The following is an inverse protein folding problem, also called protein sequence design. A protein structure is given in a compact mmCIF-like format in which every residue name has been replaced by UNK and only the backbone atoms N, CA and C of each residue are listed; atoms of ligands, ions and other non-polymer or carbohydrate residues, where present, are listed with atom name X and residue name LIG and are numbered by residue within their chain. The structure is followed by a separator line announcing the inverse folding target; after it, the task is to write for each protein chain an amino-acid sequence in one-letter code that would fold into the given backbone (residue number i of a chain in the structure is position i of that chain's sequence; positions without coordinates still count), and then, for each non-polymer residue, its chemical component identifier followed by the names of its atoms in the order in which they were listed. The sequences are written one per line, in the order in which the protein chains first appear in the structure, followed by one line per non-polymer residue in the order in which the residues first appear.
data_IF_996122536151
#
_entry.id   IF_996122536151
#
_cell.length_a   1.000
_cell.length_b   1.000
_cell.length_c   1.000
_cell.angle_alpha   90.00
_cell.angle_beta   90.00
_cell.angle_gamma   90.00
#
_symmetry.space_group_name_H-M   'P 1'
#
loop_
_entity.id
_entity.type
_entity.pdbx_description
1 polymer ?
#
# COMPACT_ATOMS: atom_id res chain seq x y z
N UNK A 1 -8.48 6.83 8.49
CA UNK A 1 -7.59 5.80 8.36
C UNK A 1 -7.30 4.77 7.42
N UNK A 2 -6.40 4.37 7.55
CA UNK A 2 -5.73 3.70 6.49
C UNK A 2 -6.41 2.06 6.22
N UNK A 3 -6.91 1.69 7.69
CA UNK A 3 -7.84 0.83 8.03
C UNK A 3 -9.39 0.93 6.94
N UNK A 4 -9.46 2.13 7.28
CA UNK A 4 -10.94 2.26 6.65
C UNK A 4 -10.75 2.36 5.23
N UNK A 5 -9.40 2.71 4.80
CA UNK A 5 -8.74 2.94 3.21
C UNK A 5 -9.46 1.27 2.74
N UNK A 6 -8.77 0.01 3.68
CA UNK A 6 -8.51 -0.89 2.54
C UNK A 6 -9.71 -1.62 2.92
N UNK A 7 -11.36 -1.05 4.00
CA UNK A 7 -12.18 -1.48 3.46
C UNK A 7 -12.99 -0.77 2.28
N UNK A 8 -12.71 -0.09 1.99
CA UNK A 8 -13.38 0.59 0.71
C UNK A 8 -12.92 0.26 -0.29
N UNK A 9 -11.53 -0.15 -0.69
CA UNK A 9 -10.74 -0.72 -1.64
C UNK A 9 -11.54 -2.21 -1.48
N UNK A 10 -11.74 -3.09 -1.04
CA UNK A 10 -12.18 -4.40 -0.96
C UNK A 10 -13.92 -4.12 -1.01
N UNK A 11 -14.72 -2.73 -0.97
CA UNK A 11 -15.96 -2.81 -1.42
C UNK A 11 -16.30 -2.64 -2.85
N UNK A 12 -15.09 -1.75 -3.37
CA UNK A 12 -14.69 -1.28 -4.38
C UNK A 12 -14.12 -2.48 -5.79
N UNK A 13 -13.28 -3.30 -5.12
CA UNK A 13 -13.24 -4.49 -6.13
C UNK A 13 -14.19 -5.37 -6.00
N UNK A 14 -14.78 -5.59 -4.86
CA UNK A 14 -16.56 -6.75 -4.75
C UNK A 14 -17.19 -5.85 -6.01
N UNK A 15 -17.31 -4.41 -5.88
CA UNK A 15 -18.20 -4.00 -6.88
C UNK A 15 -18.14 -4.12 -8.36
N UNK A 16 -16.85 -3.37 -8.95
CA UNK A 16 -16.42 -4.18 -9.91
C UNK A 16 -17.19 -5.13 -10.16
N UNK A 17 -16.46 -6.44 -9.75
CA UNK A 17 -16.81 -7.67 -9.95
C UNK A 17 -18.15 -8.14 -10.00
N UNK A 18 -18.74 -7.66 -8.83
CA UNK A 18 -20.58 -7.64 -9.05
C UNK A 18 -21.20 -7.03 -10.77
N UNK A 19 -20.68 -6.41 -10.71
CA UNK A 19 -20.82 -5.73 -12.64
C UNK A 19 -20.07 -6.62 -13.02
N UNK A 20 -19.91 -7.70 -13.49
CA UNK A 20 -19.20 -8.58 -14.50
C UNK A 20 -17.84 -7.71 -15.08
N UNK A 21 -16.85 -7.48 -14.36
CA UNK A 21 -15.94 -7.12 -15.06
C UNK A 21 -15.05 -8.46 -14.53
N UNK A 22 -14.33 -8.99 -15.96
CA UNK A 22 -13.77 -10.31 -15.05
C UNK A 22 -12.42 -9.86 -14.29
N UNK A 23 -12.13 -10.96 -13.29
CA UNK A 23 -10.58 -10.32 -12.19
C UNK A 23 -9.84 -10.53 -12.88
N UNK A 24 -9.57 -11.18 -13.92
CA UNK A 24 -8.63 -11.68 -14.56
C UNK A 24 -7.93 -10.34 -15.22
N UNK A 25 -8.76 -9.10 -15.52
CA UNK A 25 -8.62 -8.22 -16.00
C UNK A 25 -8.28 -6.67 -15.52
N UNK A 26 -8.00 -7.66 -13.53
CA UNK A 26 -8.10 -6.29 -12.58
C UNK A 26 -7.19 -6.06 -12.18
N UNK A 27 -6.35 -4.87 -11.70
CA UNK A 27 -5.50 -4.91 -11.10
C UNK A 27 -5.67 -3.98 -9.92
N UNK A 28 -5.13 -4.37 -8.75
CA UNK A 28 -5.17 -3.47 -7.68
C UNK A 28 -4.35 -2.86 -7.40
N UNK A 29 -4.14 -1.61 -6.94
CA UNK A 29 -3.06 -0.75 -6.54
C UNK A 29 -2.79 -0.05 -5.23
N UNK A 30 -1.65 -0.14 -5.21
CA UNK A 30 -1.25 0.71 -3.81
C UNK A 30 -0.53 1.83 -4.40
N UNK A 31 -0.41 2.92 -3.45
CA UNK A 31 0.85 3.95 -3.71
C UNK A 31 1.80 4.00 -2.84
N UNK A 32 2.98 4.26 -3.03
CA UNK A 32 3.98 4.13 -2.10
C UNK A 32 4.87 5.50 -1.37
N UNK A 33 3.56 5.94 -0.92
CA UNK A 33 4.04 7.67 0.03
C UNK A 33 2.58 7.78 1.01
N UNK A 34 3.32 8.15 1.63
CA UNK A 34 2.19 9.51 2.40
C UNK A 34 1.51 10.39 2.29
N UNK A 35 -0.05 10.30 2.80
CA UNK A 35 -0.62 11.32 2.38
C UNK A 35 -1.22 12.07 3.74
N UNK A 36 -1.35 13.37 3.73
CA UNK A 36 -1.81 14.28 5.17
C UNK A 36 -2.54 13.87 5.43
N UNK A 37 -3.17 13.42 7.09
CA UNK A 37 -4.73 13.01 7.18
C UNK A 37 -5.56 14.28 7.29
N UNK A 38 -5.17 15.36 7.05
CA UNK A 38 -6.07 16.06 7.12
C UNK A 38 -6.73 16.77 5.48
N UNK A 39 -7.17 18.27 5.34
CA UNK A 39 -7.52 18.26 4.08
C UNK A 39 -6.67 18.92 3.19
N UNK A 40 -4.90 18.97 3.89
CA UNK A 40 -4.04 19.63 3.02
C UNK A 40 -3.86 18.85 1.92
N UNK A 41 -3.86 17.23 1.94
CA UNK A 41 -3.55 16.70 0.98
C UNK A 41 -2.13 16.87 0.67
N UNK A 42 -1.03 16.99 1.82
CA UNK A 42 0.38 17.37 0.86
C UNK A 42 0.61 15.67 0.97
N UNK A 43 1.72 15.10 0.43
CA UNK A 43 2.41 13.85 -0.33
C UNK A 43 3.70 13.87 0.76
N UNK A 44 4.08 12.48 1.02
CA UNK A 44 6.10 12.63 1.48
C UNK A 44 6.21 10.91 1.16
N UNK A 45 6.98 10.99 0.25
CA UNK A 45 7.76 9.83 0.25
C UNK A 45 8.08 8.38 1.60
N UNK A 46 7.35 7.31 0.88
CA UNK A 46 8.19 6.66 2.49
C UNK A 46 9.00 6.61 2.79
N UNK A 47 10.08 6.50 1.84
CA UNK A 47 11.48 6.46 1.96
C UNK A 47 11.94 7.28 3.17
N UNK A 48 11.47 8.89 2.89
CA UNK A 48 11.74 9.51 4.18
C UNK A 48 11.07 9.05 5.75
N UNK A 49 9.98 8.53 5.85
CA UNK A 49 9.60 8.32 6.61
C UNK A 49 10.62 7.29 7.29
N UNK A 50 11.74 6.33 6.38
CA UNK A 50 12.35 5.14 7.02
C UNK A 50 13.65 6.04 7.70
N UNK A 51 13.95 6.96 6.41
CA UNK A 51 15.35 7.37 7.30
C UNK A 51 15.43 8.44 7.91
N UNK A 52 13.91 8.65 8.50
CA UNK A 52 14.12 9.27 9.55
C UNK A 52 13.82 8.67 11.09
N UNK A 53 13.99 7.33 10.93
CA UNK A 53 13.75 6.33 11.98
C UNK A 53 12.58 6.52 12.48
N UNK A 54 11.38 6.63 11.31
CA UNK A 54 9.46 6.80 12.19
C UNK A 54 9.02 5.47 11.76
N UNK A 55 9.90 4.94 11.60
CA UNK A 55 8.78 3.30 10.90
C UNK A 55 9.20 2.12 11.86
N UNK A 56 9.23 1.83 12.74
CA UNK A 56 9.73 0.75 13.65
C UNK A 56 9.13 -0.47 13.64
N UNK A 57 8.18 -0.50 13.16
CA UNK A 57 7.72 -1.73 12.89
C UNK A 57 6.60 -1.89 11.44
N UNK A 58 6.72 -3.12 10.80
CA UNK A 58 6.20 -3.69 9.62
C UNK A 58 4.62 -2.91 9.53
N UNK A 59 4.11 -3.08 10.84
CA UNK A 59 2.61 -3.12 11.08
C UNK A 59 2.52 -1.57 10.81
N UNK A 60 2.98 -0.56 11.14
CA UNK A 60 3.11 0.77 10.89
C UNK A 60 1.84 1.38 9.35
N UNK A 61 1.02 2.37 9.93
CA UNK A 61 0.67 3.02 8.59
C UNK A 61 0.11 3.92 8.64
N UNK A 62 0.73 4.94 10.08
CA UNK A 62 0.61 6.38 10.01
C UNK A 62 1.88 7.11 10.76
N UNK A 63 2.05 7.93 10.19
CA UNK A 63 3.52 8.85 11.30
C UNK A 63 3.31 10.22 11.74
N UNK A 64 4.03 10.85 12.29
CA UNK A 64 3.72 12.27 12.65
C UNK A 64 5.28 12.49 11.94
N UNK A 65 5.23 13.61 10.89
CA UNK A 65 6.48 14.27 10.07
C UNK A 65 6.32 15.56 9.57
N UNK A 66 7.47 16.16 10.87
CA UNK A 66 7.63 17.69 10.53
C UNK A 66 6.10 18.32 10.93
N UNK A 67 5.63 17.53 12.10
CA UNK A 67 4.07 18.35 12.35
C UNK A 67 3.16 17.56 11.78
N UNK A 68 2.91 17.30 10.73
CA UNK A 68 2.14 16.54 10.10
C UNK A 68 1.96 15.38 10.40
N UNK A 69 0.70 14.66 10.53
CA UNK A 69 0.53 13.31 10.48
C UNK A 69 0.14 12.76 9.10
N UNK A 70 0.58 11.71 8.38
CA UNK A 70 0.63 11.29 7.44
C UNK A 70 0.23 9.62 7.47
N UNK A 71 -0.66 9.18 6.54
CA UNK A 71 -1.09 7.88 6.13
C UNK A 71 -0.59 7.11 5.26
N UNK A 72 -0.33 6.00 5.54
CA UNK A 72 0.29 5.54 3.91
C UNK A 72 0.01 3.83 4.27
N UNK A 73 0.35 2.80 3.01
CA UNK A 73 0.07 1.31 3.23
C UNK A 73 1.58 1.01 3.52
N UNK A 74 1.53 0.41 4.88
CA UNK A 74 3.23 0.36 5.43
C UNK A 74 3.20 -1.60 5.07
N UNK A 75 4.25 -1.91 4.87
CA UNK A 75 4.54 -3.86 4.87
C UNK A 75 3.57 -4.78 4.89
N UNK A 76 3.12 -4.66 6.30
CA UNK A 76 2.02 -5.74 6.43
C UNK A 76 0.97 -5.42 5.96
N UNK A 77 0.40 -3.91 5.56
CA UNK A 77 -0.89 -3.94 4.71
C UNK A 77 -0.70 -4.03 3.48
N UNK A 78 1.10 -3.63 2.91
CA UNK A 78 0.87 -3.82 1.52
C UNK A 78 0.81 -5.70 1.12
N UNK A 79 1.43 -6.15 2.17
CA UNK A 79 1.20 -8.14 2.15
C UNK A 79 -0.59 -8.42 1.89
N UNK A 80 -1.06 -7.90 2.91
CA UNK A 80 -2.59 -8.13 3.03
C UNK A 80 -3.56 -8.07 2.16
N UNK A 81 -3.50 -6.93 1.23
CA UNK A 81 -3.53 -5.95 0.31
C UNK A 81 -3.32 -7.21 -1.30
N UNK A 82 -1.78 -7.69 -1.34
CA UNK A 82 -1.37 -8.25 -2.08
C UNK A 82 -1.89 -9.51 -2.34
N UNK A 83 -2.28 -10.65 -0.59
CA UNK A 83 -2.63 -12.24 -0.19
C UNK A 83 -4.04 -11.38 -1.22
N UNK A 84 -5.39 -10.55 -0.79
CA UNK A 84 -6.50 -10.16 -0.85
C UNK A 84 -6.63 -11.03 -2.54
N UNK A 85 -5.45 -9.68 -3.16
CA UNK A 85 -5.77 -9.54 -4.87
C UNK A 85 -5.56 -11.10 -5.46
N UNK A 86 -4.46 -11.64 -4.78
CA UNK A 86 -3.98 -13.07 -4.79
C UNK A 86 -5.38 -13.89 -4.96
N UNK A 87 -6.25 -13.95 -3.87
CA UNK A 87 -7.24 -15.04 -3.25
C UNK A 87 -8.57 -14.67 -4.24
N UNK A 88 -8.74 -13.16 -4.73
CA UNK A 88 -9.48 -13.16 -5.54
C UNK A 88 -9.32 -13.17 -7.32
N UNK A 89 -8.33 -13.73 -7.74
CA UNK A 89 -7.83 -14.27 -8.53
C UNK A 89 -7.36 -12.72 -9.22
N UNK A 90 -6.78 -11.69 -9.27
CA UNK A 90 -7.24 -10.61 -10.04
C UNK A 90 -5.48 -10.92 -10.80
N UNK A 91 -5.46 -9.84 -11.75
CA UNK A 91 -4.22 -9.84 -12.42
C UNK A 91 -3.20 -9.86 -11.89
N UNK A 92 -3.12 -8.90 -10.89
CA UNK A 92 -1.69 -8.46 -9.81
C UNK A 92 -2.09 -6.87 -9.40
N UNK A 93 -1.23 -6.43 -9.24
CA UNK A 93 -0.60 -5.89 -8.25
C UNK A 93 0.08 -4.33 -9.13
N UNK A 94 -0.04 -3.05 -8.75
CA UNK A 94 0.60 -2.08 -8.86
C UNK A 94 0.82 -1.03 -8.43
N UNK A 95 2.03 -0.35 -8.32
CA UNK A 95 2.61 0.13 -7.01
C UNK A 95 2.64 1.68 -8.17
N UNK A 96 2.63 2.76 -6.90
CA UNK A 96 3.22 4.07 -7.46
C UNK A 96 3.48 5.12 -6.63
N UNK A 97 4.38 5.74 -6.54
CA UNK A 97 5.66 6.04 -7.27
C UNK A 97 6.41 4.85 -6.86
N UNK A 98 7.35 4.55 -7.48
CA UNK A 98 8.36 3.56 -7.61
C UNK A 98 9.72 4.32 -6.31
N UNK A 99 9.91 5.44 -7.04
CA UNK A 99 10.92 6.14 -6.81
C UNK A 99 10.40 7.10 -5.30
N UNK A 100 9.38 6.56 -4.49
CA UNK A 100 9.03 7.09 -3.26
C UNK A 100 9.48 6.08 -2.53
N UNK A 101 9.45 4.58 -2.77
CA UNK A 101 10.15 3.74 -1.70
C UNK A 101 11.27 3.68 -1.98
N UNK A 102 11.99 2.65 -0.74
CA UNK A 102 13.55 2.71 -0.49
C UNK A 102 14.15 1.47 -1.91
N UNK A 103 15.18 1.40 -1.98
CA UNK A 103 15.82 0.26 -2.83
C UNK A 103 15.02 -1.35 -2.19
N UNK A 104 15.18 -1.94 -3.66
CA UNK A 104 14.24 -3.18 -3.01
C UNK A 104 15.42 -4.01 -2.46
N UNK A 105 16.50 -4.35 -2.14
CA UNK A 105 17.16 -4.57 -1.55
C UNK A 105 17.62 -3.84 0.01
N UNK A 106 16.68 -3.23 0.24
CA UNK A 106 16.51 -2.61 2.06
C UNK A 106 15.17 -3.77 2.38
N UNK A 107 15.53 -4.17 3.57
CA UNK A 107 14.37 -4.90 4.30
C UNK A 107 13.11 -3.85 4.44
N UNK A 108 12.94 -3.00 4.63
CA UNK A 108 11.63 -2.16 4.73
C UNK A 108 11.09 -1.77 3.19
N UNK A 109 11.46 -1.72 2.36
CA UNK A 109 10.91 -1.84 0.96
C UNK A 109 9.44 -2.37 0.56
N UNK A 110 8.43 -1.48 0.39
CA UNK A 110 7.37 -1.77 0.00
C UNK A 110 7.09 -2.88 -0.91
N UNK A 111 8.13 -2.60 -1.98
CA UNK A 111 7.89 -3.47 -3.62
C UNK A 111 8.57 -4.83 -2.60
N UNK A 112 9.65 -4.88 -1.74
CA UNK A 112 9.91 -5.87 -1.23
C UNK A 112 8.60 -6.84 -1.23
N UNK A 113 8.05 -6.08 0.30
CA UNK A 113 7.03 -6.76 0.98
C UNK A 113 6.03 -7.25 -0.29
N UNK A 114 5.60 -6.36 -1.00
CA UNK A 114 4.64 -6.99 -2.28
C UNK A 114 4.91 -7.93 -3.32
N UNK A 115 6.42 -8.39 -3.60
CA UNK A 115 7.11 -9.15 -4.27
C UNK A 115 7.05 -10.55 -3.72
N UNK A 116 7.46 -10.21 -2.29
CA UNK A 116 7.83 -11.89 -1.18
C UNK A 116 6.03 -12.36 -1.40
N UNK A 117 4.89 -11.24 -1.08
CA UNK A 117 3.93 -12.06 -1.28
C UNK A 117 3.36 -12.63 -2.36
N UNK A 118 3.05 -12.03 -3.11
CA UNK A 118 3.24 -12.35 -4.78
C UNK A 118 3.72 -13.79 -5.14
N UNK A 119 4.91 -14.66 -4.89
CA UNK A 119 5.94 -15.21 -4.92
C UNK A 119 5.33 -16.73 -3.71
N UNK A 120 4.52 -16.14 -2.65
CA UNK A 120 4.29 -17.15 -2.10
C UNK A 120 3.06 -18.37 -2.47
N UNK A 121 3.21 -19.65 -2.38
CA UNK A 121 2.01 -20.77 -2.54
C UNK A 121 0.91 -20.59 -1.53
#
# INVERSE_FOLDING_TARGET
SRGLGDVYKRQDIQMVLKYGIPKEKLVAGVPFYGVTKDNSKKTEAYFSFVQNGLITSPAENEVNYKGEVYVFDGQDNIRIKTRYAKEQGLKGMMSWDLATDLPLDNSQSLLKAMIEELNKE
#
